data_IF_712416559956
#
_entry.id   IF_712416559956
#
_cell.length_a   1.000
_cell.length_b   1.000
_cell.length_c   1.000
_cell.angle_alpha   90.00
_cell.angle_beta   90.00
_cell.angle_gamma   90.00
#
_symmetry.space_group_name_H-M   'P 1'
#
loop_
_entity.id
_entity.type
_entity.pdbx_description
1 polymer ?
#
# COMPACT_ATOMS: atom_id res chain seq x y z
N UNK A 1 14.90 2.43 31.29
CA UNK A 1 15.25 3.63 30.61
C UNK A 1 14.45 3.43 29.35
N UNK A 2 13.08 3.80 29.54
CA UNK A 2 11.80 3.54 28.59
C UNK A 2 11.61 4.47 27.61
N UNK A 3 12.05 4.44 26.52
CA UNK A 3 11.51 5.47 25.55
C UNK A 3 10.50 5.32 25.64
N UNK A 4 9.49 5.82 25.98
CA UNK A 4 7.80 6.24 25.81
C UNK A 4 7.26 7.06 24.35
N UNK A 5 7.75 5.76 23.42
CA UNK A 5 7.10 6.26 22.26
C UNK A 5 5.78 6.62 22.37
N UNK A 6 4.70 7.97 23.24
CA UNK A 6 4.08 8.25 22.98
C UNK A 6 4.12 9.80 22.91
N UNK A 7 3.71 10.37 21.61
CA UNK A 7 3.86 11.70 21.35
C UNK A 7 2.19 11.96 21.37
N UNK A 8 1.86 12.98 22.12
CA UNK A 8 0.27 13.83 21.88
C UNK A 8 -0.14 14.00 20.19
N UNK A 9 -0.80 13.31 19.92
CA UNK A 9 -1.50 13.80 18.25
C UNK A 9 -0.80 15.11 17.38
N UNK A 10 -1.52 16.65 18.82
CA UNK A 10 -0.60 17.55 18.47
C UNK A 10 0.98 17.60 18.80
N UNK A 11 1.86 16.97 19.39
CA UNK A 11 3.42 17.21 19.63
C UNK A 11 3.63 16.63 18.05
N UNK A 12 3.13 15.43 17.11
CA UNK A 12 3.29 14.93 16.25
C UNK A 12 3.43 15.80 15.33
N UNK A 13 2.42 16.76 14.96
CA UNK A 13 1.90 17.75 14.37
C UNK A 13 2.73 19.00 14.47
N UNK A 14 2.99 19.00 15.57
CA UNK A 14 4.00 20.47 15.78
C UNK A 14 5.27 19.71 15.10
N UNK A 15 5.94 18.80 15.53
CA UNK A 15 7.46 18.53 15.02
C UNK A 15 7.25 18.22 13.56
N UNK A 16 5.91 17.92 13.01
CA UNK A 16 6.21 17.60 11.11
C UNK A 16 6.13 19.07 11.05
N UNK A 17 5.31 19.96 11.73
CA UNK A 17 5.40 21.45 11.12
C UNK A 17 6.61 21.99 11.05
N UNK A 18 7.33 22.10 11.86
CA UNK A 18 9.04 22.29 12.53
C UNK A 18 10.07 21.76 11.18
N UNK A 19 9.88 20.26 11.37
CA UNK A 19 10.46 19.62 10.26
C UNK A 19 10.57 20.14 8.90
N UNK A 20 8.81 20.23 8.42
CA UNK A 20 8.71 21.08 6.90
C UNK A 20 9.00 22.66 7.15
N UNK A 21 9.32 23.60 7.90
CA UNK A 21 9.69 24.90 8.00
C UNK A 21 11.30 24.23 8.16
N UNK A 22 11.66 23.47 8.00
CA UNK A 22 13.55 23.99 8.42
C UNK A 22 13.99 22.92 6.93
N UNK A 23 13.28 22.00 6.50
CA UNK A 23 13.05 21.73 5.48
C UNK A 23 12.75 22.40 3.89
N UNK A 24 12.01 22.81 4.01
CA UNK A 24 11.61 23.84 2.87
C UNK A 24 10.38 23.87 2.53
N UNK A 25 9.03 22.75 3.21
CA UNK A 25 7.66 22.42 2.73
C UNK A 25 7.50 20.86 3.16
N UNK A 26 6.49 20.19 3.06
CA UNK A 26 6.21 19.37 3.53
C UNK A 26 6.62 18.16 2.46
N UNK A 27 7.55 16.88 2.61
CA UNK A 27 7.63 15.90 1.67
C UNK A 27 6.54 15.75 0.48
N UNK A 28 6.76 15.77 -0.45
CA UNK A 28 5.83 16.12 -1.98
C UNK A 28 6.31 14.76 -2.65
N UNK A 29 6.29 13.58 -1.60
CA UNK A 29 6.39 12.26 -3.41
C UNK A 29 5.89 12.74 -4.42
N UNK A 30 6.07 12.07 -5.37
CA UNK A 30 5.65 12.29 -6.28
C UNK A 30 4.46 11.08 -6.90
N UNK A 31 3.53 11.53 -7.71
CA UNK A 31 2.36 10.19 -7.98
C UNK A 31 3.11 9.60 -8.52
N UNK A 32 2.91 8.14 -8.19
CA UNK A 32 3.82 6.89 -9.09
C UNK A 32 2.76 6.92 -11.27
N UNK A 33 3.91 7.28 -11.55
CA UNK A 33 3.57 7.00 -12.94
C UNK A 33 2.95 5.99 -13.66
N UNK A 34 2.07 5.61 -14.56
CA UNK A 34 1.53 4.55 -15.38
C UNK A 34 3.06 3.02 -15.36
N UNK A 35 3.83 3.42 -15.62
CA UNK A 35 4.95 2.73 -15.47
C UNK A 35 5.45 1.86 -14.02
N UNK A 36 5.32 2.91 -13.03
CA UNK A 36 5.66 2.41 -11.82
C UNK A 36 4.28 1.65 -11.08
N UNK A 37 3.16 2.48 -11.34
CA UNK A 37 1.62 1.13 -11.19
C UNK A 37 1.85 0.12 -12.14
N UNK A 38 2.42 0.02 -13.08
CA UNK A 38 2.33 -1.35 -13.64
C UNK A 38 3.76 -2.23 -13.03
N UNK A 39 4.57 -2.19 -12.69
CA UNK A 39 5.63 -2.64 -11.94
C UNK A 39 4.72 -2.91 -10.35
N UNK A 40 4.01 -2.38 -9.76
CA UNK A 40 3.26 -2.15 -8.50
C UNK A 40 2.14 -3.32 -8.55
N UNK A 41 1.48 -3.42 -9.72
CA UNK A 41 0.63 -4.24 -10.28
C UNK A 41 1.41 -5.96 -10.34
N UNK A 42 2.51 -6.04 -10.94
CA UNK A 42 3.19 -7.19 -10.82
C UNK A 42 3.53 -7.52 -9.13
N UNK A 43 4.08 -6.66 -8.45
CA UNK A 43 4.32 -7.15 -7.21
C UNK A 43 2.66 -7.71 -6.46
N UNK A 44 1.33 -6.87 -6.80
CA UNK A 44 -0.03 -7.14 -6.31
C UNK A 44 0.12 -8.96 -6.33
N UNK A 45 0.21 -9.32 -7.97
CA UNK A 45 -0.34 -10.57 -8.40
C UNK A 45 1.21 -11.31 -7.94
N UNK A 46 2.03 -11.34 -7.80
CA UNK A 46 3.15 -12.23 -6.95
C UNK A 46 2.60 -12.13 -5.46
N UNK A 47 2.30 -11.15 -4.97
CA UNK A 47 1.27 -11.54 -3.78
C UNK A 47 -0.23 -12.50 -3.85
N UNK A 48 -1.01 -12.28 -4.99
CA UNK A 48 -2.50 -13.24 -4.88
C UNK A 48 -1.77 -14.36 -5.33
N UNK A 49 -0.78 -14.91 -5.95
CA UNK A 49 -0.13 -16.03 -6.34
C UNK A 49 0.37 -16.79 -5.03
N UNK A 50 1.35 -15.99 -4.25
CA UNK A 50 1.74 -16.44 -2.47
C UNK A 50 0.07 -17.13 -1.72
N UNK A 51 -0.78 -15.98 -2.41
CA UNK A 51 -2.01 -16.17 -1.30
C UNK A 51 -2.79 -17.34 -1.82
N UNK A 52 -3.12 -17.63 -3.03
CA UNK A 52 -3.76 -19.25 -3.44
C UNK A 52 -2.50 -20.28 -2.99
N UNK A 53 -1.33 -20.15 -3.26
CA UNK A 53 -0.50 -21.47 -3.10
C UNK A 53 -0.69 -21.40 -1.12
N UNK A 54 -0.90 -20.76 -0.30
CA UNK A 54 -1.17 -20.70 0.73
C UNK A 54 -2.28 -21.25 1.37
N UNK A 55 -3.39 -21.56 0.40
CA UNK A 55 -4.59 -21.63 0.49
C UNK A 55 -5.56 -21.03 0.80
N UNK A 56 -5.76 -19.38 0.74
CA UNK A 56 -6.37 -18.56 0.71
C UNK A 56 -7.22 -18.00 -0.40
N UNK A 57 -8.35 -17.33 -0.14
CA UNK A 57 -9.34 -17.16 -1.85
C UNK A 57 -9.53 -15.48 -1.70
N UNK A 58 -8.65 -15.18 -2.48
CA UNK A 58 -7.96 -13.85 -2.67
C UNK A 58 -9.24 -13.60 -3.68
N UNK A 59 -9.70 -12.20 -3.97
CA UNK A 59 -10.43 -11.68 -5.42
C UNK A 59 -9.55 -11.64 -6.23
N UNK A 60 -9.54 -12.32 -7.31
CA UNK A 60 -9.00 -12.55 -9.02
C UNK A 60 -8.23 -11.46 -9.28
N UNK A 61 -7.51 -11.05 -9.71
CA UNK A 61 -6.87 -9.60 -10.42
C UNK A 61 -7.56 -9.14 -11.48
N UNK A 62 -7.85 -8.07 -11.38
CA UNK A 62 -8.29 -7.06 -12.27
C UNK A 62 -6.91 -7.08 -13.80
N UNK A 63 -7.51 -6.09 -14.48
CA UNK A 63 -6.30 -6.05 -15.97
C UNK A 63 -5.60 -5.28 -15.60
N UNK A 64 -4.26 -5.52 -15.73
CA UNK A 64 -3.22 -4.09 -15.47
C UNK A 64 -3.65 -3.00 -15.70
N UNK A 65 -4.39 -2.76 -16.94
CA UNK A 65 -4.71 -1.55 -17.63
C UNK A 65 -6.02 -1.18 -16.45
N UNK A 66 -6.54 -2.12 -16.37
CA UNK A 66 -8.00 -1.09 -15.10
C UNK A 66 -7.22 -0.76 -13.75
N UNK A 67 -6.71 -1.30 -13.44
CA UNK A 67 -5.39 -1.38 -12.33
C UNK A 67 -4.98 0.01 -12.49
N UNK A 68 -4.54 0.48 -13.56
CA UNK A 68 -3.30 1.73 -13.30
C UNK A 68 -4.68 2.81 -13.84
N UNK A 69 -5.68 2.81 -14.31
CA UNK A 69 -6.66 3.63 -14.15
C UNK A 69 -7.46 3.64 -13.22
N UNK A 70 -7.54 2.90 -12.66
CA UNK A 70 -8.70 2.98 -11.26
C UNK A 70 -7.56 3.65 -10.14
N UNK A 71 -5.97 3.58 -9.69
CA UNK A 71 -5.57 3.52 -8.91
C UNK A 71 -5.68 4.65 -7.83
N UNK A 72 -5.68 5.82 -8.64
CA UNK A 72 -5.71 7.64 -7.72
C UNK A 72 -7.62 7.66 -7.47
N UNK A 73 -8.22 6.93 -8.81
CA UNK A 73 -9.86 6.25 -8.07
C UNK A 73 -10.00 6.12 -6.67
N UNK A 74 -9.59 5.34 -6.01
CA UNK A 74 -9.34 4.28 -4.91
C UNK A 74 -10.27 2.88 -5.34
N UNK A 75 -10.48 2.67 -6.50
CA UNK A 75 -11.60 1.63 -7.02
C UNK A 75 -10.27 0.40 -7.33
N UNK A 76 -9.05 0.60 -7.18
CA UNK A 76 -8.35 -0.63 -7.77
C UNK A 76 -8.29 -1.69 -7.23
N UNK A 77 -7.74 -2.98 -7.53
CA UNK A 77 -8.04 -4.41 -6.90
C UNK A 77 -6.66 -4.58 -6.22
N UNK A 78 -6.69 -4.96 -5.05
CA UNK A 78 -5.55 -5.51 -4.32
C UNK A 78 -5.57 -6.54 -4.22
N UNK A 79 -4.25 -7.91 -3.81
CA UNK A 79 -4.23 -8.96 -3.40
C UNK A 79 -5.01 -9.14 -2.29
N UNK A 80 -4.60 -8.88 -1.40
CA UNK A 80 -5.69 -8.70 0.30
C UNK A 80 -6.99 -8.51 0.54
N UNK A 81 -7.54 -7.93 -0.93
CA UNK A 81 -8.55 -8.19 -0.92
C UNK A 81 -9.51 -10.10 -0.77
N UNK A 82 -10.64 -9.57 0.13
CA UNK A 82 -10.94 -10.99 -0.11
C UNK A 82 -11.96 -11.34 -1.61
N UNK A 83 -12.40 -12.36 -1.90
CA UNK A 83 -13.28 -12.41 -3.16
C UNK A 83 -14.28 -12.13 -2.86
N UNK A 84 -15.23 -12.15 -1.78
CA UNK A 84 -16.57 -11.34 -1.75
C UNK A 84 -16.47 -10.32 -0.60
N UNK A 85 -17.10 -9.33 -0.29
CA UNK A 85 -17.55 -8.62 0.41
C UNK A 85 -17.61 -9.00 1.79
N UNK A 86 -18.16 -9.80 2.55
CA UNK A 86 -18.03 -10.45 3.58
C UNK A 86 -17.20 -11.66 3.83
N UNK A 87 -16.17 -11.56 3.49
CA UNK A 87 -15.33 -12.71 3.36
C UNK A 87 -14.50 -12.31 4.40
N UNK A 88 -13.40 -13.35 4.62
CA UNK A 88 -12.69 -13.50 6.03
C UNK A 88 -11.61 -12.43 5.81
N UNK A 89 -10.61 -11.15 6.21
CA UNK A 89 -9.36 -10.39 6.45
C UNK A 89 -8.46 -11.74 5.91
N UNK A 90 -7.72 -11.13 4.83
CA UNK A 90 -6.62 -11.72 4.41
C UNK A 90 -5.63 -10.78 5.21
N UNK A 91 -4.60 -12.32 5.77
CA UNK A 91 -3.85 -11.80 6.70
C UNK A 91 -2.09 -11.06 6.09
N UNK A 92 -1.87 -10.34 6.17
CA UNK A 92 0.02 -10.27 5.70
C UNK A 92 0.64 -10.76 6.29
N UNK A 93 0.93 -11.70 7.34
CA UNK A 93 1.34 -12.15 7.76
C UNK A 93 2.24 -13.36 7.62
N UNK A 94 1.39 -14.30 6.19
CA UNK A 94 2.03 -15.23 5.13
C UNK A 94 2.52 -14.82 4.12
N UNK A 95 1.87 -14.24 2.98
CA UNK A 95 1.96 -13.14 2.12
C UNK A 95 2.24 -11.90 2.70
N UNK A 96 3.23 -10.80 2.31
CA UNK A 96 3.50 -9.71 2.87
C UNK A 96 2.71 -8.41 1.79
N UNK A 97 1.46 -7.49 2.44
CA UNK A 97 1.11 -6.81 1.23
C UNK A 97 2.36 -6.02 1.12
N UNK A 98 1.88 -5.83 -0.85
CA UNK A 98 3.21 -4.86 -1.55
C UNK A 98 2.39 -3.70 -1.09
N UNK A 99 3.70 -2.50 -0.77
CA UNK A 99 3.16 -0.93 -0.91
C UNK A 99 4.00 -0.51 -2.26
N UNK A 100 3.94 0.63 -2.52
CA UNK A 100 4.24 1.28 -3.60
C UNK A 100 6.17 1.37 -3.52
N UNK A 101 6.17 1.86 -2.08
CA UNK A 101 7.70 1.79 -1.71
C UNK A 101 8.25 0.45 -2.07
N UNK A 102 7.79 -0.68 -2.59
CA UNK A 102 8.68 -1.93 -2.65
C UNK A 102 9.13 -2.01 -4.04
N UNK A 103 8.47 -1.10 -4.97
CA UNK A 103 9.23 -1.16 -6.78
C UNK A 103 10.60 -1.30 -6.55
N UNK A 104 11.12 -1.52 -6.97
CA UNK A 104 12.84 -1.88 -7.79
C UNK A 104 12.63 -0.79 -8.97
N UNK A 105 13.57 0.34 -8.66
CA UNK A 105 13.73 1.88 -9.38
C UNK A 105 14.69 1.40 -10.96
#
# INVERSE_FOLDING_TARGET
>A
MVIQHGGRPEELRAAREECAEELGGEPTAPLADDAELSKFYDLQVEAYECLVANGYSPAPPSTREAFVASYYAGESWFAHQPAVPEGAPIPDTVCPQPMLADIEW
#
